data_IF_977723907315
#
_entry.id   IF_977723907315
#
_cell.length_a   1.000
_cell.length_b   1.000
_cell.length_c   1.000
_cell.angle_alpha   90.00
_cell.angle_beta   90.00
_cell.angle_gamma   90.00
#
_symmetry.space_group_name_H-M   'P 1'
#
loop_
_entity.id
_entity.type
_entity.pdbx_description
1 polymer ?
#
# COMPACT_ATOMS: atom_id res chain seq x y z
N UNK A 1 31.45 -8.39 -1.87
CA UNK A 1 29.94 -8.72 -2.01
C UNK A 1 28.78 -7.01 -2.47
N UNK A 2 28.76 -6.85 -3.49
CA UNK A 2 27.79 -6.04 -4.06
C UNK A 2 26.38 -5.78 -2.55
N UNK A 3 26.58 -5.10 -1.83
CA UNK A 3 25.03 -4.99 -1.33
C UNK A 3 23.57 -4.91 -2.39
N UNK A 4 23.13 -5.66 -2.51
CA UNK A 4 21.74 -5.08 -3.22
C UNK A 4 20.89 -4.45 -2.63
N UNK A 5 21.03 -3.18 -3.24
CA UNK A 5 20.29 -1.85 -2.98
C UNK A 5 18.44 -2.40 -3.22
N UNK A 6 17.76 -2.59 -2.40
CA UNK A 6 16.61 -2.87 -2.75
C UNK A 6 15.49 -1.91 -2.19
N UNK A 7 15.63 -0.71 -3.34
CA UNK A 7 14.96 0.24 -3.16
C UNK A 7 13.67 -0.06 -4.07
N UNK A 8 12.72 0.33 -3.34
CA UNK A 8 10.98 0.18 -3.71
C UNK A 8 10.40 1.62 -3.80
N UNK A 9 9.66 1.82 -4.94
CA UNK A 9 8.54 2.85 -4.51
C UNK A 9 7.92 2.67 -3.46
N UNK A 10 7.03 3.78 -2.58
CA UNK A 10 6.65 3.66 -1.61
C UNK A 10 4.95 4.64 -1.34
N UNK A 11 4.03 4.15 -0.41
CA UNK A 11 2.96 5.11 -0.23
C UNK A 11 1.93 4.55 1.25
N UNK A 12 2.24 6.09 1.53
CA UNK A 12 1.79 6.37 2.89
C UNK A 12 0.23 6.23 2.89
N UNK A 13 -0.03 5.42 4.13
CA UNK A 13 -1.75 5.02 4.28
C UNK A 13 -1.35 5.26 6.13
N UNK A 14 -2.78 6.14 6.42
CA UNK A 14 -3.01 6.04 7.74
C UNK A 14 -3.45 5.19 8.53
N UNK A 15 -3.19 4.84 9.31
CA UNK A 15 -4.15 4.19 10.51
C UNK A 15 -4.90 4.87 11.45
N UNK A 16 -5.98 5.00 10.72
CA UNK A 16 -7.32 5.68 11.82
C UNK A 16 -7.98 4.95 13.09
N UNK A 17 -8.55 5.57 14.51
CA UNK A 17 -9.06 4.56 14.65
C UNK A 17 -10.61 3.79 14.29
N UNK A 18 -11.21 3.09 14.21
CA UNK A 18 -11.95 2.16 13.16
C UNK A 18 -11.80 2.27 11.95
N UNK A 19 -10.51 2.65 11.53
CA UNK A 19 -10.33 2.55 9.83
C UNK A 19 -8.60 2.51 9.74
N UNK A 20 -8.12 1.36 10.02
CA UNK A 20 -6.78 0.79 10.04
C UNK A 20 -6.46 0.89 8.56
N UNK A 21 -6.53 1.54 7.75
CA UNK A 21 -5.91 1.35 6.12
C UNK A 21 -4.64 0.67 5.63
N UNK A 22 -3.82 0.77 6.63
CA UNK A 22 -2.68 0.09 6.22
C UNK A 22 -2.30 -1.09 6.95
N UNK A 23 -3.15 -1.64 8.15
CA UNK A 23 -2.61 -2.15 8.57
C UNK A 23 -3.71 -3.14 7.91
N UNK A 24 -4.96 -3.00 7.74
CA UNK A 24 -5.75 -3.61 6.87
C UNK A 24 -5.14 -4.09 5.43
N UNK A 25 -3.98 -3.57 5.11
CA UNK A 25 -3.69 -3.97 3.76
C UNK A 25 -2.72 -5.00 3.88
N UNK A 26 -2.08 -4.93 4.96
CA UNK A 26 -1.01 -5.82 5.26
C UNK A 26 -1.45 -7.11 5.80
N UNK A 27 -2.37 -6.96 5.84
CA UNK A 27 -3.22 -8.36 6.41
C UNK A 27 -4.31 -9.10 5.64
N UNK A 28 -4.46 -8.51 4.28
CA UNK A 28 -5.24 -8.69 3.43
C UNK A 28 -6.31 -8.40 3.33
N UNK A 29 -6.62 -7.95 4.39
CA UNK A 29 -8.56 -7.47 4.59
C UNK A 29 -8.85 -6.30 3.40
N UNK A 30 -7.63 -5.42 3.26
CA UNK A 30 -8.08 -4.68 2.15
C UNK A 30 -6.90 -4.72 1.17
N UNK A 31 -8.03 -4.88 -0.01
CA UNK A 31 -7.46 -5.71 -1.12
C UNK A 31 -7.07 -4.50 -1.94
N UNK A 32 -7.83 -2.91 -2.27
CA UNK A 32 -8.08 -2.31 -3.41
C UNK A 32 -7.75 -1.01 -2.45
N UNK A 33 -6.49 0.03 -2.50
CA UNK A 33 -6.67 0.43 -2.14
C UNK A 33 -7.51 2.04 -2.91
N UNK A 34 -8.03 3.33 -2.77
CA UNK A 34 -8.42 4.63 -3.33
C UNK A 34 -7.86 5.73 -3.05
N UNK A 35 -8.09 6.46 -4.33
CA UNK A 35 -7.41 7.83 -4.49
C UNK A 35 -8.32 8.64 -5.03
N UNK A 36 -8.22 9.90 -5.62
CA UNK A 36 -8.92 10.68 -6.58
C UNK A 36 -8.19 10.45 -7.78
N UNK A 37 -6.47 10.99 -7.61
CA UNK A 37 -5.76 10.29 -8.37
C UNK A 37 -5.08 10.09 -8.59
N UNK A 38 -4.63 9.18 -10.15
CA UNK A 38 -3.84 7.89 -10.53
C UNK A 38 -2.43 8.43 -10.52
N UNK A 39 -1.46 7.37 -10.79
CA UNK A 39 -0.01 7.55 -10.86
C UNK A 39 0.30 6.91 -11.99
N UNK A 40 1.20 7.02 -12.97
CA UNK A 40 1.81 6.24 -14.15
C UNK A 40 2.86 4.99 -13.69
N UNK A 41 3.17 5.19 -12.61
CA UNK A 41 3.73 3.70 -11.85
C UNK A 41 2.66 2.74 -11.58
N UNK A 42 3.28 1.16 -12.46
CA UNK A 42 2.65 -0.01 -11.93
C UNK A 42 4.11 -0.71 -11.57
N UNK A 43 3.32 -1.86 -10.29
CA UNK A 43 4.45 -2.47 -10.16
C UNK A 43 4.71 -2.63 -8.26
N UNK A 44 5.82 -2.94 -7.74
CA UNK A 44 5.87 -3.03 -6.51
C UNK A 44 5.84 -1.94 -5.98
N UNK A 45 4.67 -1.99 -5.06
CA UNK A 45 5.03 -0.81 -3.86
C UNK A 45 5.51 -1.24 -2.51
N UNK A 46 5.85 -0.38 -1.87
CA UNK A 46 6.08 -0.71 0.04
C UNK A 46 4.34 0.08 1.03
N UNK A 47 3.59 -0.71 1.15
CA UNK A 47 2.96 0.07 1.77
C UNK A 47 3.54 0.53 3.38
N UNK A 48 3.39 1.99 3.67
CA UNK A 48 3.67 2.62 4.79
C UNK A 48 2.91 3.39 5.85
N UNK A 49 2.62 3.01 6.95
CA UNK A 49 2.10 4.12 7.70
C UNK A 49 2.47 5.16 7.87
N UNK A 50 1.43 6.58 8.05
CA UNK A 50 1.86 7.79 8.29
C UNK A 50 2.31 7.65 9.76
N UNK A 51 3.43 8.86 10.19
CA UNK A 51 3.73 8.74 11.12
C UNK A 51 2.92 9.54 12.08
N UNK A 52 2.35 11.01 11.95
CA UNK A 52 2.18 12.08 12.53
C UNK A 52 0.23 11.89 12.33
N UNK A 53 -0.39 11.38 11.29
CA UNK A 53 -1.71 11.04 11.19
C UNK A 53 -1.92 9.96 12.16
N UNK A 54 -1.87 8.91 12.37
CA UNK A 54 -1.78 7.15 12.46
C UNK A 54 -2.24 7.09 13.93
N UNK A 55 -2.41 6.21 14.61
CA UNK A 55 -3.19 5.50 15.94
C UNK A 55 -2.37 4.44 15.94
N UNK A 56 -1.71 3.89 16.56
CA UNK A 56 -1.60 2.38 17.06
C UNK A 56 -0.21 2.24 16.57
N UNK A 57 0.35 0.72 16.54
CA UNK A 57 1.72 0.35 16.77
C UNK A 57 2.39 0.88 15.10
N UNK A 58 1.72 0.85 14.29
CA UNK A 58 2.16 0.98 12.93
C UNK A 58 2.99 2.02 12.75
N UNK A 59 2.28 3.35 12.88
CA UNK A 59 2.77 4.32 12.71
C UNK A 59 4.24 5.10 12.87
N UNK A 60 4.62 5.31 11.88
CA UNK A 60 5.93 5.37 11.13
C UNK A 60 6.27 4.40 11.07
N UNK A 61 5.69 3.15 10.21
CA UNK A 61 6.51 1.99 9.49
C UNK A 61 6.31 1.83 8.18
N UNK A 62 7.07 0.87 7.69
CA UNK A 62 7.18 0.29 6.38
C UNK A 62 6.31 -1.08 7.07
N UNK A 63 5.57 -1.53 6.23
CA UNK A 63 4.57 -2.73 6.86
C UNK A 63 4.35 -3.92 6.03
N UNK A 64 4.57 -3.82 4.54
CA UNK A 64 4.76 -4.73 3.69
C UNK A 64 4.59 -4.00 2.06
N UNK A 65 4.78 -4.91 1.31
CA UNK A 65 5.28 -4.95 -0.30
C UNK A 65 4.03 -5.41 -0.96
N UNK A 66 3.26 -4.67 -1.93
CA UNK A 66 2.31 -5.42 -2.72
C UNK A 66 3.00 -4.73 -4.16
N UNK A 67 1.79 -5.46 -5.15
CA UNK A 67 1.90 -5.16 -6.38
C UNK A 67 1.08 -4.17 -6.98
N UNK A 68 0.69 -2.89 -7.31
CA UNK A 68 0.13 -2.29 -7.70
C UNK A 68 0.22 -2.46 -9.53
N UNK A 69 -1.28 -3.29 -9.81
CA UNK A 69 -1.07 -3.62 -11.05
C UNK A 69 -2.81 -3.01 -12.17
N UNK A 70 -3.48 -2.73 -11.83
CA UNK A 70 -4.94 -1.89 -12.35
C UNK A 70 -4.84 -0.72 -11.36
N UNK A 71 -5.09 0.24 -12.09
CA UNK A 71 -6.24 1.94 -11.85
C UNK A 71 -7.15 1.62 -12.53
N UNK A 72 -8.19 2.00 -11.97
CA UNK A 72 -9.40 2.14 -12.91
C UNK A 72 -10.34 3.44 -12.14
N UNK A 73 -11.76 3.36 -12.48
CA UNK A 73 -12.68 3.94 -11.42
C UNK A 73 -13.34 3.07 -10.25
N UNK A 74 -13.74 3.33 -9.53
CA UNK A 74 -14.49 2.80 -8.60
C UNK A 74 -15.85 1.96 -8.79
N UNK A 75 -16.07 0.71 -8.76
CA UNK A 75 -17.06 0.38 -8.55
C UNK A 75 -18.20 -0.21 -7.82
N UNK A 76 -19.29 -0.09 -7.09
CA UNK A 76 -19.66 -0.49 -6.05
C UNK A 76 -19.12 -1.75 -5.46
N UNK A 77 -18.76 -2.71 -6.17
CA UNK A 77 -18.76 -4.08 -5.63
C UNK A 77 -17.17 -4.02 -5.39
N UNK A 78 -16.38 -2.68 -5.44
CA UNK A 78 -15.03 -2.52 -4.41
C UNK A 78 -15.45 -2.00 -3.19
N UNK A 79 -16.56 -2.28 -2.56
CA UNK A 79 -16.38 -1.16 -1.44
C UNK A 79 -16.10 -2.11 -0.41
N UNK A 80 -16.42 -3.38 -0.38
CA UNK A 80 -15.89 -3.83 1.08
C UNK A 80 -14.05 -4.54 0.54
N UNK A 81 -13.99 -4.41 -0.82
CA UNK A 81 -12.31 -5.16 -0.55
C UNK A 81 -11.12 -3.49 -0.45
N UNK A 82 -11.90 -2.56 -0.37
CA UNK A 82 -11.50 -0.69 -0.43
C UNK A 82 -11.55 -0.57 1.16
N UNK A 83 -12.69 -0.74 1.40
CA UNK A 83 -13.32 -0.64 3.09
C UNK A 83 -14.06 0.84 2.96
N UNK A 84 -14.11 1.60 1.76
CA UNK A 84 -14.67 2.80 1.77
C UNK A 84 -15.60 2.76 0.51
N UNK A 85 -16.83 3.55 0.73
CA UNK A 85 -17.94 3.62 0.54
C UNK A 85 -17.59 4.37 -1.11
N UNK A 86 -18.72 3.87 -1.70
CA UNK A 86 -18.52 3.73 -3.41
C UNK A 86 -17.97 5.12 -3.66
N UNK A 87 -17.60 6.08 -4.87
CA UNK A 87 -17.70 7.43 -4.76
C UNK A 87 -16.94 7.43 -6.62
N UNK A 88 -17.96 8.02 -7.55
CA UNK A 88 -17.71 7.64 -8.80
C UNK A 88 -16.55 8.66 -9.09
N UNK A 89 -15.81 9.63 -8.52
CA UNK A 89 -14.79 10.21 -8.57
C UNK A 89 -13.37 9.58 -7.88
N UNK A 90 -13.42 8.66 -7.31
CA UNK A 90 -12.13 7.76 -6.98
C UNK A 90 -11.92 6.74 -7.85
N UNK A 91 -10.49 6.81 -7.90
CA UNK A 91 -9.83 5.36 -8.39
C UNK A 91 -9.93 3.97 -7.39
N UNK A 92 -9.70 3.19 -8.32
CA UNK A 92 -9.58 2.20 -7.29
C UNK A 92 -8.35 1.62 -7.60
N UNK A 93 -7.22 1.46 -6.73
CA UNK A 93 -6.02 0.34 -7.12
C UNK A 93 -5.78 -0.88 -6.39
N UNK A 94 -6.04 -1.47 -7.60
CA UNK A 94 -5.96 -2.93 -7.31
C UNK A 94 -4.33 -3.69 -6.82
N UNK A 95 -4.52 -4.55 -5.93
CA UNK A 95 -3.06 -4.80 -5.52
C UNK A 95 -3.06 -6.03 -5.37
N UNK A 96 -2.23 -6.74 -5.91
CA UNK A 96 -1.94 -8.24 -5.51
C UNK A 96 -0.23 -8.42 -5.04
N UNK A 97 -0.26 -9.95 -5.06
CA UNK A 97 0.87 -10.37 -4.47
C UNK A 97 1.74 -9.77 -3.23
N UNK A 98 1.38 -10.29 -2.03
CA UNK A 98 1.56 -9.52 -1.07
C UNK A 98 2.95 -10.17 -0.59
N UNK A 99 3.89 -9.54 -0.05
CA UNK A 99 4.99 -9.87 0.44
C UNK A 99 5.05 -9.12 2.15
N UNK A 100 5.74 -9.65 2.66
CA UNK A 100 5.51 -9.46 4.66
C UNK A 100 7.32 -8.85 4.86
N UNK A 101 7.72 -8.40 5.52
CA UNK A 101 9.42 -8.01 6.17
C UNK A 101 9.10 -9.05 7.29
N UNK A 102 10.36 -9.61 7.53
CA UNK A 102 10.78 -10.56 8.89
C UNK A 102 10.71 -9.40 9.71
N UNK A 103 10.52 -8.06 9.67
CA UNK A 103 10.37 -7.36 11.02
C UNK A 103 9.87 -5.79 9.99
N UNK A 104 9.01 -5.16 10.82
CA UNK A 104 8.80 -3.92 10.78
C UNK A 104 10.10 -2.99 10.65
N UNK A 105 10.07 -1.68 9.99
CA UNK A 105 11.22 -1.13 9.84
C UNK A 105 10.73 0.62 9.90
N UNK A 106 11.20 1.71 10.67
CA UNK A 106 10.59 2.73 10.45
C UNK A 106 11.69 3.18 8.73
N UNK A 107 10.88 4.44 8.50
CA UNK A 107 10.69 4.89 7.07
C UNK A 107 11.17 6.68 7.40
N UNK A 108 11.77 7.25 6.62
CA UNK A 108 11.80 8.67 6.65
C UNK A 108 11.57 9.16 5.35
N UNK A 109 10.24 9.98 5.25
CA UNK A 109 9.64 9.87 3.88
C UNK A 109 10.56 11.28 3.20
N UNK A 110 10.58 10.87 1.90
CA UNK A 110 11.53 11.83 1.46
C UNK A 110 10.50 13.37 0.80
N UNK A 111 10.48 14.87 1.36
CA UNK A 111 9.68 15.63 1.05
C UNK A 111 10.10 15.98 -0.38
N UNK A 112 9.18 15.44 -1.30
CA UNK A 112 8.80 16.47 -2.46
C UNK A 112 8.26 17.49 -2.31
N UNK A 113 8.43 18.98 -3.31
CA UNK A 113 7.39 20.02 -2.47
C UNK A 113 6.26 19.49 -3.22
N UNK A 114 4.81 19.14 -2.39
CA UNK A 114 3.66 19.17 -3.13
C UNK A 114 3.28 18.12 -3.00
N UNK A 115 3.94 16.96 -2.39
CA UNK A 115 3.76 15.47 -3.03
C UNK A 115 3.51 14.70 -2.40
N UNK A 116 3.36 14.84 -1.15
CA UNK A 116 3.00 14.16 0.07
C UNK A 116 1.80 12.64 -0.04
N UNK A 117 1.58 12.62 -1.26
CA UNK A 117 -0.03 12.01 -2.28
C UNK A 117 1.09 11.07 -3.07
N UNK A 118 2.31 11.47 -3.56
CA UNK A 118 2.59 10.78 -4.48
C UNK A 118 3.64 9.48 -4.02
N UNK A 119 3.98 8.90 -4.66
CA UNK A 119 4.95 7.56 -4.17
C UNK A 119 6.64 8.32 -4.00
N UNK A 120 7.01 7.49 -3.14
CA UNK A 120 8.58 8.36 -3.06
C UNK A 120 9.50 7.03 -2.51
N UNK A 121 10.73 6.79 -2.90
CA UNK A 121 11.33 5.79 -3.09
C UNK A 121 11.97 5.35 -1.13
N UNK A 122 11.71 4.26 -0.92
CA UNK A 122 12.54 3.78 0.30
C UNK A 122 13.74 2.34 0.12
N UNK A 123 14.90 2.49 0.64
CA UNK A 123 15.40 1.29 0.76
C UNK A 123 15.49 0.48 1.80
N UNK A 124 14.72 -0.77 1.67
CA UNK A 124 15.04 -1.46 2.42
C UNK A 124 16.29 -1.72 3.23
N UNK A 125 16.37 -2.12 4.56
CA UNK A 125 17.22 -2.19 5.43
C UNK A 125 18.17 -3.79 5.21
N UNK A 126 19.54 -4.24 5.15
CA UNK A 126 20.03 -5.14 4.57
C UNK A 126 19.25 -6.02 5.55
N UNK A 127 19.46 -6.43 6.96
CA UNK A 127 19.08 -6.96 7.64
C UNK A 127 17.37 -7.50 7.25
N UNK A 128 16.67 -6.66 7.01
CA UNK A 128 15.32 -7.25 6.53
C UNK A 128 14.62 -8.47 5.25
N UNK A 129 14.73 -9.72 5.69
CA UNK A 129 13.91 -10.62 4.27
C UNK A 129 12.61 -10.39 3.94
N UNK A 130 12.33 -10.63 3.05
CA UNK A 130 11.16 -10.42 2.08
C UNK A 130 10.48 -11.47 2.23
N UNK A 131 9.87 -11.62 2.48
CA UNK A 131 8.58 -12.85 3.07
C UNK A 131 7.48 -13.22 1.99
N UNK A 132 7.63 -13.94 0.85
CA UNK A 132 6.13 -13.96 0.27
C UNK A 132 4.92 -14.36 1.19
N UNK A 133 3.95 -13.89 0.72
CA UNK A 133 2.56 -14.51 1.40
C UNK A 133 1.31 -15.14 0.42
N UNK A 134 1.69 -15.77 0.01
CA UNK A 134 0.58 -16.14 -1.36
C UNK A 134 -1.28 -16.91 -0.86
N UNK A 135 -0.71 -16.48 0.64
CA UNK A 135 -2.12 -17.18 1.22
C UNK A 135 -2.81 -15.92 1.33
N UNK A 136 -2.17 -14.61 1.02
CA UNK A 136 -3.64 -13.70 0.95
C UNK A 136 -3.89 -13.33 -0.19
N UNK A 137 -5.06 -12.81 -0.53
CA UNK A 137 -5.58 -13.51 -1.80
C UNK A 137 -6.49 -11.75 -3.03
N UNK A 138 -5.36 -11.81 -3.59
CA UNK A 138 -6.08 -10.18 -4.30
C UNK A 138 -7.67 -10.48 -4.70
N UNK A 139 -8.02 -9.41 -4.58
CA UNK A 139 -9.32 -8.72 -5.25
C UNK A 139 -9.46 -9.49 -6.45
N UNK A 140 -10.88 -10.33 -7.11
CA UNK A 140 -10.87 -10.96 -8.24
C UNK A 140 -11.55 -9.96 -9.31
N UNK A 141 -10.56 -9.86 -9.75
CA UNK A 141 -10.88 -8.51 -10.91
C UNK A 141 -12.40 -9.02 -11.69
N UNK A 142 -13.66 -8.60 -12.28
CA UNK A 142 -14.34 -9.52 -13.05
C UNK A 142 -14.44 -8.43 -13.72
N UNK A 143 -13.93 -8.74 -15.26
CA UNK A 143 -14.31 -7.56 -16.30
C UNK A 143 -15.69 -7.67 -16.89
N UNK A 144 -16.70 -8.41 -16.76
CA UNK A 144 -17.69 -8.59 -17.14
C UNK A 144 -18.93 -8.09 -16.01
N UNK A 145 -18.28 -7.11 -14.92
CA UNK A 145 -19.16 -6.36 -14.50
C UNK A 145 -19.32 -5.07 -14.59
#
# INVERSE_FOLDING_TARGET
MASTNKTFKALILNDYKGAPYADWIKNGEKTIETRYRSFNYRGDIIICCGKTNSVGKNAGKALCIVELWKVRPMRKSDEKASGVSYNPEIKSFLLRNWRHFSRDFEFSPQRVSGAWQSLFDITIPDDVQIIPRPDIKAFEENEML
#
